data_IF_558853576641
#
_entry.id   IF_558853576641
#
_cell.length_a   1.000
_cell.length_b   1.000
_cell.length_c   1.000
_cell.angle_alpha   90.00
_cell.angle_beta   90.00
_cell.angle_gamma   90.00
#
_symmetry.space_group_name_H-M   'P 1'
#
loop_
_entity.id
_entity.type
_entity.pdbx_description
1 polymer ?
#
# COMPACT_ATOMS: atom_id res chain seq x y z
N UNK A 1 -10.76 -7.94 -1.30
CA UNK A 1 -11.30 -7.07 -0.27
C UNK A 1 -10.43 -5.69 -0.36
N UNK A 2 -10.59 -4.59 0.10
CA UNK A 2 -10.20 -3.26 0.01
C UNK A 2 -8.67 -3.42 -0.24
N UNK A 3 -8.24 -3.96 0.66
CA UNK A 3 -6.64 -3.73 0.74
C UNK A 3 -5.64 -4.07 -0.51
N UNK A 4 -6.56 -5.56 -0.69
CA UNK A 4 -6.18 -5.80 -2.44
C UNK A 4 -5.55 -4.75 -3.25
N UNK A 5 -7.24 -4.58 -3.06
CA UNK A 5 -7.70 -3.15 -4.53
C UNK A 5 -6.48 -1.83 -4.54
N UNK A 6 -6.55 -1.59 -3.42
CA UNK A 6 -5.70 -0.25 -2.72
C UNK A 6 -4.19 -0.28 -3.52
N UNK A 7 -3.54 -1.85 -2.44
CA UNK A 7 -2.48 -2.09 -3.38
C UNK A 7 -2.18 -2.17 -5.01
N UNK A 8 -2.84 -2.40 -5.87
CA UNK A 8 -3.09 -2.45 -7.08
C UNK A 8 -3.48 -1.12 -7.64
N UNK A 9 -3.92 -0.60 -6.98
CA UNK A 9 -4.42 0.84 -7.54
C UNK A 9 -2.93 1.55 -7.43
N UNK A 10 -2.44 1.47 -5.69
CA UNK A 10 -0.73 2.15 -5.98
C UNK A 10 0.25 1.96 -6.68
N UNK A 11 0.07 0.33 -7.00
CA UNK A 11 1.13 0.35 -7.80
C UNK A 11 0.60 0.08 -9.56
N UNK A 12 -0.45 0.71 -9.80
CA UNK A 12 -0.73 1.00 -11.34
C UNK A 12 -0.29 2.30 -11.29
N UNK A 13 -0.24 3.42 -10.02
CA UNK A 13 0.18 4.76 -10.08
C UNK A 13 1.44 4.71 -10.32
N UNK A 14 2.35 3.61 -10.02
CA UNK A 14 3.21 3.67 -9.54
C UNK A 14 4.19 2.88 -10.64
N UNK A 15 4.42 2.26 -11.67
CA UNK A 15 4.80 1.54 -12.53
C UNK A 15 6.27 1.54 -12.79
N UNK A 16 6.68 2.15 -12.19
CA UNK A 16 8.37 2.85 -12.33
C UNK A 16 8.86 1.77 -10.77
N UNK A 17 7.94 1.92 -10.06
CA UNK A 17 8.26 1.21 -8.60
C UNK A 17 8.56 -0.71 -9.03
N UNK A 18 8.73 -0.79 -8.50
CA UNK A 18 9.07 -2.84 -8.01
C UNK A 18 7.48 -3.14 -7.12
N UNK A 19 7.08 -4.17 -7.15
CA UNK A 19 5.62 -4.87 -6.92
C UNK A 19 6.37 -4.89 -4.90
N UNK A 20 7.46 -5.25 -5.03
CA UNK A 20 7.93 -5.37 -3.55
C UNK A 20 8.30 -4.27 -2.41
N UNK A 21 8.79 -3.14 -3.80
CA UNK A 21 8.80 -2.27 -2.96
C UNK A 21 7.41 -1.44 -2.29
N UNK A 22 6.37 -1.42 -3.46
CA UNK A 22 5.30 -1.09 -3.25
C UNK A 22 4.42 -1.32 -2.07
N UNK A 23 4.46 -2.93 -1.66
CA UNK A 23 4.19 -3.44 -0.90
C UNK A 23 4.88 -2.99 0.41
N UNK A 24 5.97 -3.14 0.30
CA UNK A 24 6.00 -2.79 1.54
C UNK A 24 5.93 -1.15 2.37
N UNK A 25 5.84 -0.57 1.16
CA UNK A 25 5.67 1.34 1.74
C UNK A 25 4.13 1.23 1.66
N UNK A 26 3.65 0.49 1.09
CA UNK A 26 2.31 0.55 1.48
C UNK A 26 1.58 0.27 2.44
N UNK A 27 2.73 -1.15 3.55
CA UNK A 27 2.21 -1.73 4.71
C UNK A 27 2.50 -0.83 5.70
N UNK A 28 3.42 -0.04 5.46
CA UNK A 28 3.76 0.78 6.41
C UNK A 28 2.86 1.88 6.25
N UNK A 29 3.04 2.51 5.59
CA UNK A 29 1.23 4.03 5.80
C UNK A 29 0.28 2.92 6.24
N UNK A 30 -0.35 1.50 5.86
CA UNK A 30 -1.56 0.95 6.31
C UNK A 30 -1.48 0.90 7.78
N UNK A 31 0.20 0.15 8.41
CA UNK A 31 0.09 -0.20 9.74
C UNK A 31 -0.19 1.52 10.46
N UNK A 32 0.51 2.68 10.31
CA UNK A 32 0.51 4.11 11.04
C UNK A 32 -1.22 4.20 10.69
N UNK A 33 -1.93 4.05 9.42
CA UNK A 33 -3.76 4.68 9.70
C UNK A 33 -4.13 3.55 10.62
N UNK A 34 -3.69 2.11 10.81
CA UNK A 34 -4.36 1.77 12.01
C UNK A 34 -4.22 2.26 13.17
N UNK A 35 -3.00 2.62 13.00
CA UNK A 35 -2.91 3.06 14.62
C UNK A 35 -3.40 3.88 15.06
N UNK A 36 -3.84 5.13 14.21
CA UNK A 36 -4.75 6.31 14.49
C UNK A 36 -5.51 5.75 14.20
N UNK A 37 -6.35 5.24 14.00
CA UNK A 37 -7.70 4.91 14.01
C UNK A 37 -8.14 4.06 15.86
N UNK A 38 -6.84 3.60 16.09
CA UNK A 38 -6.85 2.91 17.70
C UNK A 38 -6.92 4.30 18.54
#
# INVERSE_FOLDING_TARGET
MVRSELLQKFCNQHPQMLRRDAEKIFEIIFSEILEALS
#
